data_IF_480599371402
#
_entry.id   IF_480599371402
#
_cell.length_a   1.000
_cell.length_b   1.000
_cell.length_c   1.000
_cell.angle_alpha   90.00
_cell.angle_beta   90.00
_cell.angle_gamma   90.00
#
_symmetry.space_group_name_H-M   'P 1'
#
loop_
_entity.id
_entity.type
_entity.pdbx_description
1 polymer ?
#
# COMPACT_ATOMS: atom_id res chain seq x y z
N UNK A 1 -15.33 -4.59 4.27
CA UNK A 1 -13.78 -5.78 4.22
C UNK A 1 -13.85 -5.90 2.90
N UNK A 2 -15.15 -5.94 1.70
CA UNK A 2 -15.07 -6.59 0.80
C UNK A 2 -14.29 -5.58 -0.24
N UNK A 3 -14.10 -4.46 -0.18
CA UNK A 3 -14.08 -3.36 -1.49
C UNK A 3 -12.36 -3.03 -1.43
N UNK A 4 -11.30 -3.32 -0.96
CA UNK A 4 -10.54 -2.89 -0.95
C UNK A 4 -8.86 -4.15 -1.48
N UNK A 5 -9.93 -5.36 -1.86
CA UNK A 5 -8.89 -6.56 -2.73
C UNK A 5 -8.69 -6.50 -4.44
N UNK A 6 -8.41 -6.09 -4.88
CA UNK A 6 -8.28 -6.25 -6.39
C UNK A 6 -8.04 -8.08 -6.93
N UNK A 7 -7.81 -8.79 -5.96
CA UNK A 7 -7.37 -10.09 -6.15
C UNK A 7 -5.61 -10.38 -6.85
N UNK A 8 -4.92 -9.34 -7.13
CA UNK A 8 -3.50 -8.98 -8.43
C UNK A 8 -2.85 -8.55 -6.95
N UNK A 9 -1.97 -9.69 -6.56
CA UNK A 9 -0.71 -9.35 -5.67
C UNK A 9 0.67 -8.95 -5.88
N UNK A 10 0.98 -7.96 -5.38
CA UNK A 10 2.50 -7.69 -5.96
C UNK A 10 3.67 -7.95 -4.57
N UNK A 11 4.87 -8.35 -4.84
CA UNK A 11 5.67 -7.81 -4.43
C UNK A 11 6.53 -6.50 -4.05
N UNK A 12 7.23 -6.37 -3.34
CA UNK A 12 8.04 -5.11 -3.06
C UNK A 12 8.66 -4.19 -4.33
N UNK A 13 8.53 -4.88 -5.11
CA UNK A 13 9.40 -4.16 -6.87
C UNK A 13 8.06 -3.87 -7.63
N UNK A 14 7.22 -4.71 -7.49
CA UNK A 14 5.84 -4.46 -8.02
C UNK A 14 5.00 -3.24 -7.17
N UNK A 15 4.93 -3.59 -6.47
CA UNK A 15 4.50 -2.15 -5.07
C UNK A 15 5.00 -1.02 -5.73
N UNK A 16 6.54 -1.12 -6.14
CA UNK A 16 7.17 0.38 -6.28
C UNK A 16 6.77 0.60 -7.95
N UNK A 17 7.04 -0.21 -8.95
CA UNK A 17 6.26 -0.19 -10.24
C UNK A 17 4.73 0.61 -10.20
N UNK A 18 3.97 -0.35 -9.68
CA UNK A 18 2.97 0.11 -9.49
C UNK A 18 2.53 1.89 -9.05
N UNK A 19 3.02 2.14 -7.96
CA UNK A 19 3.08 3.54 -7.37
C UNK A 19 4.03 4.34 -8.02
N UNK A 20 4.56 4.35 -9.22
CA UNK A 20 5.39 4.89 -10.02
C UNK A 20 4.37 5.04 -10.98
N UNK A 21 3.47 3.99 -11.82
CA UNK A 21 2.56 4.63 -12.61
C UNK A 21 1.38 5.62 -12.43
N UNK A 22 1.17 5.63 -10.66
CA UNK A 22 0.14 6.85 -10.25
C UNK A 22 1.06 8.06 -10.14
N UNK A 23 2.25 8.30 -10.62
CA UNK A 23 3.61 9.34 -10.43
C UNK A 23 4.08 9.90 -8.81
N UNK A 24 3.90 8.17 -8.45
CA UNK A 24 4.00 8.50 -6.98
C UNK A 24 5.66 7.72 -6.72
N UNK A 25 6.74 7.96 -6.40
CA UNK A 25 7.69 7.52 -6.48
C UNK A 25 8.60 7.31 -4.38
N UNK A 26 8.57 6.24 -4.81
CA UNK A 26 9.17 6.01 -3.26
C UNK A 26 10.79 5.26 -3.72
N UNK A 27 11.46 5.64 -2.57
CA UNK A 27 12.57 4.96 -2.56
C UNK A 27 11.98 3.07 -2.25
N UNK A 28 13.29 2.40 -2.50
CA UNK A 28 13.24 0.93 -1.75
C UNK A 28 13.26 1.24 -0.29
N UNK A 29 13.65 1.86 0.27
CA UNK A 29 13.53 2.54 1.93
C UNK A 29 12.01 2.53 2.16
N UNK A 30 11.42 3.65 1.85
CA UNK A 30 10.61 3.34 1.89
C UNK A 30 9.75 2.72 2.17
N UNK A 31 9.24 1.57 0.89
CA UNK A 31 8.65 0.55 0.70
C UNK A 31 9.34 -0.60 1.95
N UNK A 32 10.24 -0.66 2.30
CA UNK A 32 10.64 -1.81 3.19
C UNK A 32 10.20 -1.47 4.52
N UNK A 33 10.35 -0.51 4.57
CA UNK A 33 9.91 0.38 6.08
C UNK A 33 8.12 -0.18 6.08
N UNK A 34 7.54 -0.69 5.00
CA UNK A 34 6.12 -0.80 5.20
C UNK A 34 5.67 -2.03 5.39
N UNK A 35 6.69 -2.79 5.13
CA UNK A 35 6.89 -4.68 4.83
C UNK A 35 7.84 -4.96 6.36
N UNK A 36 8.53 -4.32 6.91
CA UNK A 36 8.91 -4.76 8.46
C UNK A 36 8.09 -4.58 9.11
N UNK A 37 8.13 -5.78 9.91
CA UNK A 37 7.04 -5.60 11.39
C UNK A 37 8.17 -5.43 12.43
N UNK A 38 7.05 -4.29 12.83
CA UNK A 38 7.10 -3.91 14.69
C UNK A 38 7.51 -4.84 15.36
N UNK A 39 7.79 -4.27 16.66
CA UNK A 39 8.58 -5.09 18.22
C UNK A 39 6.92 -6.35 18.37
N UNK A 40 5.90 -5.95 17.60
CA UNK A 40 4.88 -6.62 18.40
C UNK A 40 4.44 -7.35 16.79
N UNK A 41 5.44 -7.37 16.02
CA UNK A 41 5.29 -8.52 14.92
C UNK A 41 4.42 -7.81 13.46
N UNK A 42 3.95 -6.77 13.62
CA UNK A 42 2.91 -6.20 13.15
C UNK A 42 3.55 -5.16 12.27
N UNK A 43 3.12 -5.40 10.62
CA UNK A 43 3.56 -4.20 9.56
C UNK A 43 2.64 -3.12 9.31
N UNK A 44 3.26 -2.28 8.71
CA UNK A 44 1.84 -1.09 8.51
C UNK A 44 1.28 -0.79 7.38
N UNK A 45 1.66 -1.48 6.95
CA UNK A 45 0.69 -1.87 5.16
C UNK A 45 0.29 -3.77 5.36
N UNK A 46 -0.82 -4.14 5.05
CA UNK A 46 -0.67 -5.66 5.17
C UNK A 46 -0.14 -6.55 4.35
N UNK A 47 1.02 -6.32 3.99
CA UNK A 47 1.79 -7.75 3.77
C UNK A 47 1.89 -9.28 4.41
N UNK A 48 1.95 -9.92 3.64
CA UNK A 48 1.56 -11.35 4.08
C UNK A 48 2.60 -12.45 3.28
N UNK A 49 3.15 -13.32 3.98
CA UNK A 49 3.76 -14.26 3.15
C UNK A 49 2.79 -15.53 2.40
N UNK A 50 3.28 -15.45 0.88
CA UNK A 50 2.93 -16.29 0.82
C UNK A 50 2.85 -17.92 0.81
N UNK A 51 1.67 -18.36 0.64
CA UNK A 51 2.08 -19.54 1.53
C UNK A 51 3.06 -20.68 0.43
N UNK A 52 2.95 -20.50 -0.69
CA UNK A 52 3.32 -21.51 -1.81
C UNK A 52 5.11 -21.32 -1.29
N UNK A 53 5.58 -19.92 -2.03
CA UNK A 53 7.00 -19.85 -1.60
C UNK A 53 7.12 -18.41 -0.59
N UNK A 54 6.77 -18.17 0.26
CA UNK A 54 7.09 -17.70 1.48
C UNK A 54 7.85 -15.86 0.92
N UNK A 55 7.10 -15.93 0.01
CA UNK A 55 7.20 -14.34 -0.66
C UNK A 55 6.64 -13.29 -0.01
N UNK A 56 6.88 -12.42 0.09
CA UNK A 56 5.83 -10.83 1.29
C UNK A 56 5.35 -10.39 -0.34
N UNK A 57 3.67 -10.31 -0.01
CA UNK A 57 2.97 -9.87 -1.15
C UNK A 57 1.99 -9.35 -0.37
N UNK A 58 1.69 -8.36 -1.29
CA UNK A 58 0.64 -7.10 -0.41
C UNK A 58 -0.49 -7.13 -2.23
N UNK A 59 -1.79 -6.78 -1.70
CA UNK A 59 -2.66 -6.34 -2.89
C UNK A 59 -2.38 -4.99 -3.56
N UNK A 60 -2.49 -4.79 -4.57
CA UNK A 60 -2.61 -3.84 -5.39
C UNK A 60 -3.70 -2.90 -5.24
N UNK A 61 -4.74 -3.29 -5.07
CA UNK A 61 -6.17 -2.25 -4.79
C UNK A 61 -5.66 -1.67 -3.10
N UNK A 62 -5.37 -2.32 -2.40
CA UNK A 62 -4.63 -1.74 -1.13
C UNK A 62 -3.98 -0.57 -1.65
N UNK A 63 -3.15 -0.47 -2.02
CA UNK A 63 -2.45 0.51 -2.64
C UNK A 63 -2.97 1.40 -2.98
N UNK A 64 -3.45 1.57 -3.74
CA UNK A 64 -3.70 2.57 -4.74
C UNK A 64 -5.09 3.12 -3.90
N UNK A 65 -5.76 2.21 -2.86
CA UNK A 65 -6.91 2.94 -2.01
C UNK A 65 -5.83 3.95 -1.18
N UNK A 66 -5.08 3.60 -0.47
CA UNK A 66 -4.28 4.71 0.56
C UNK A 66 -4.30 5.95 0.03
N UNK A 67 -3.96 5.96 -1.40
CA UNK A 67 -3.75 7.43 -2.22
C UNK A 67 -5.36 7.77 -2.32
N UNK A 68 -6.30 7.46 -2.85
CA UNK A 68 -7.83 7.37 -2.91
C UNK A 68 -8.05 7.59 -2.31
N UNK A 69 -7.96 7.30 -0.46
CA UNK A 69 -8.24 7.92 1.14
C UNK A 69 -7.94 9.04 1.28
N UNK A 70 -6.18 9.40 0.51
CA UNK A 70 -5.53 10.48 0.92
C UNK A 70 -5.85 11.72 -0.18
N UNK A 71 -6.54 11.45 -0.79
CA UNK A 71 -7.03 12.88 -1.80
C UNK A 71 -8.48 12.99 -1.16
N UNK A 72 -9.25 12.21 -0.93
CA UNK A 72 -10.66 12.17 -0.68
C UNK A 72 -10.82 13.26 0.61
N UNK A 73 -9.66 12.53 1.57
CA UNK A 73 -9.78 13.45 2.64
C UNK A 73 -9.29 14.79 2.52
N UNK A 74 -7.98 14.96 2.04
CA UNK A 74 -7.67 16.60 1.52
C UNK A 74 -9.06 17.41 0.66
N UNK A 75 -9.20 17.01 -0.23
CA UNK A 75 -10.88 17.37 -0.91
C UNK A 75 -12.23 17.88 0.32
N UNK A 76 -12.23 16.95 1.21
CA UNK A 76 -13.15 17.41 2.38
C UNK A 76 -12.77 18.44 2.87
N UNK A 77 -11.89 18.39 3.13
CA UNK A 77 -10.92 19.23 4.32
C UNK A 77 -10.88 20.44 3.63
N UNK A 78 -10.48 20.71 2.42
CA UNK A 78 -10.52 22.10 1.24
C UNK A 78 -12.09 22.27 1.60
N UNK A 79 -12.84 21.40 1.33
CA UNK A 79 -14.52 21.76 0.74
C UNK A 79 -15.18 23.07 2.19
N UNK A 80 -14.40 21.86 3.87
CA UNK A 80 -15.08 22.84 5.03
C UNK A 80 -14.16 23.90 5.63
N UNK A 81 -12.78 24.07 4.87
CA UNK A 81 -12.18 25.44 5.31
C UNK A 81 -12.72 26.47 4.52
N UNK A 82 -14.19 26.58 3.78
CA UNK A 82 -14.53 27.18 2.75
C UNK A 82 -15.68 27.65 3.14
#
# INVERSE_FOLDING_TARGET
MKDHLSGRYVDKKGALELLSTMNIHWSKRQMDWTAEPDSNGKRKWPWFKDPANGKLLIDEGFIRKQYDLAQRKSLRDWFNDR
#
